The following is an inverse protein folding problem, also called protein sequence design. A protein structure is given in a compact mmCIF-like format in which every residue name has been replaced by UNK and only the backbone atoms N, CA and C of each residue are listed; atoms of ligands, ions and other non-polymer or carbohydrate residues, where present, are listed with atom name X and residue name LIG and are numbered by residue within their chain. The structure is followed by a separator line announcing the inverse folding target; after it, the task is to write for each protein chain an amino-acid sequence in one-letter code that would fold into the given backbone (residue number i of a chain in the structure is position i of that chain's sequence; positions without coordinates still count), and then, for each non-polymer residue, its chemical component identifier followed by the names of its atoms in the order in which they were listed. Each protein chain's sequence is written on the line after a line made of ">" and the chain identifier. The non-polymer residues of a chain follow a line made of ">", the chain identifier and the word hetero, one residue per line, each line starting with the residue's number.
data_IF_037446712068
#
_entry.id   IF_037446712068
#
_cell.length_a   1.000
_cell.length_b   1.000
_cell.length_c   1.000
_cell.angle_alpha   90.00
_cell.angle_beta   90.00
_cell.angle_gamma   90.00
#
_symmetry.space_group_name_H-M   'P 1'
#
loop_
_entity.id
_entity.type
_entity.pdbx_description
1 polymer ?
#
# COMPACT_ATOMS: atom_id res chain seq x y z
N UNK A 1 38.27 -44.05 -12.36
CA UNK A 1 37.64 -44.29 -11.19
C UNK A 1 36.40 -45.04 -10.95
N UNK A 2 36.58 -45.67 -9.94
CA UNK A 2 35.07 -46.59 -10.11
C UNK A 2 34.32 -45.86 -8.93
N UNK A 3 32.95 -45.93 -9.51
CA UNK A 3 32.06 -45.21 -8.62
C UNK A 3 31.46 -45.78 -7.37
N UNK A 4 31.62 -46.24 -6.06
CA UNK A 4 31.36 -46.85 -5.28
C UNK A 4 29.48 -46.93 -4.93
N UNK A 5 29.36 -47.43 -4.13
CA UNK A 5 27.76 -48.08 -3.68
C UNK A 5 27.58 -46.32 -3.09
N UNK A 6 28.28 -45.59 -2.61
CA UNK A 6 28.08 -44.00 -2.18
C UNK A 6 28.43 -43.20 -2.73
N UNK A 7 27.46 -42.11 -2.64
CA UNK A 7 27.63 -40.83 -3.83
C UNK A 7 28.68 -40.12 -3.76
N UNK A 8 29.17 -39.46 -2.84
CA UNK A 8 30.77 -38.74 -2.49
C UNK A 8 31.64 -39.89 -1.92
N UNK A 9 31.50 -40.92 -2.22
CA UNK A 9 32.97 -41.72 -1.82
C UNK A 9 33.61 -42.27 -2.84
N UNK A 10 35.04 -41.88 -3.07
CA UNK A 10 35.53 -42.27 -4.13
C UNK A 10 36.96 -42.95 -3.87
N UNK A 11 36.97 -44.60 -4.45
CA UNK A 11 38.20 -45.12 -4.56
C UNK A 11 39.35 -44.96 -5.50
N UNK A 12 40.53 -44.87 -4.78
CA UNK A 12 41.49 -44.45 -5.04
C UNK A 12 42.97 -44.75 -4.58
N UNK A 13 43.04 -46.28 -5.36
CA UNK A 13 44.04 -46.79 -4.83
C UNK A 13 45.89 -46.43 -4.89
N UNK A 14 46.67 -46.96 -4.23
CA UNK A 14 47.86 -46.18 -4.06
C UNK A 14 48.62 -46.90 -5.20
N UNK A 15 49.81 -46.18 -5.53
CA UNK A 15 50.97 -46.94 -6.53
C UNK A 15 51.46 -48.27 -6.51
N UNK A 16 50.76 -49.49 -4.92
CA UNK A 16 51.10 -50.17 -4.40
C UNK A 16 49.89 -51.45 -4.85
N UNK A 17 48.66 -50.87 -4.86
CA UNK A 17 47.56 -51.54 -5.13
C UNK A 17 46.32 -51.44 -3.64
N UNK A 18 47.13 -50.87 -2.60
CA UNK A 18 46.26 -50.72 -1.64
C UNK A 18 45.18 -49.54 -1.53
N UNK A 19 44.06 -50.16 -0.89
CA UNK A 19 42.64 -49.18 -1.19
C UNK A 19 42.91 -48.18 -0.99
N UNK A 20 42.44 -47.16 -1.04
CA UNK A 20 41.91 -45.74 -0.16
C UNK A 20 40.64 -45.14 -1.09
N UNK A 21 39.85 -45.14 0.42
CA UNK A 21 39.15 -44.79 0.33
C UNK A 21 38.45 -42.79 0.86
N UNK A 22 37.69 -42.10 0.01
CA UNK A 22 38.15 -40.86 0.32
C UNK A 22 36.58 -40.40 0.05
N UNK A 23 35.61 -39.21 1.07
CA UNK A 23 34.73 -38.52 0.66
C UNK A 23 34.96 -36.84 -0.34
N UNK A 24 34.87 -36.99 -1.03
CA UNK A 24 35.22 -35.99 -2.02
C UNK A 24 33.37 -34.98 -2.70
N UNK A 25 33.09 -34.34 -1.55
CA UNK A 25 32.29 -33.40 -1.35
C UNK A 25 32.67 -32.27 -2.64
N UNK A 26 31.75 -31.82 -3.40
CA UNK A 26 32.16 -31.16 -4.41
C UNK A 26 32.56 -29.11 -3.60
N UNK A 27 33.47 -28.55 -3.85
CA UNK A 27 33.77 -27.19 -3.45
C UNK A 27 34.52 -27.83 -1.50
N UNK A 28 34.94 -28.91 -1.54
CA UNK A 28 35.64 -28.94 -0.30
C UNK A 28 36.72 -30.27 -0.40
N UNK A 29 38.05 -29.95 0.31
CA UNK A 29 39.27 -30.83 0.48
C UNK A 29 38.64 -32.48 0.92
N UNK A 30 39.31 -33.23 -0.50
CA UNK A 30 38.88 -34.48 0.37
C UNK A 30 39.22 -34.84 1.48
N UNK A 31 38.34 -36.39 1.89
CA UNK A 31 38.64 -36.72 3.42
C UNK A 31 39.34 -38.01 3.56
N UNK A 32 40.13 -38.37 3.75
CA UNK A 32 41.12 -39.94 3.59
C UNK A 32 39.60 -40.91 4.65
N UNK A 33 39.15 -41.85 4.64
CA UNK A 33 38.93 -42.90 5.09
C UNK A 33 39.68 -43.75 5.58
N UNK A 34 40.22 -44.55 6.83
CA UNK A 34 41.22 -45.22 6.90
C UNK A 34 40.42 -46.59 7.79
N UNK A 35 39.22 -46.30 8.01
CA UNK A 35 38.84 -48.04 7.87
C UNK A 35 38.20 -48.68 6.89
N UNK A 36 37.75 -49.76 7.17
CA UNK A 36 37.60 -50.94 6.17
C UNK A 36 36.72 -51.15 4.97
N UNK A 37 36.53 -50.63 3.96
CA UNK A 37 35.39 -50.76 2.99
C UNK A 37 34.38 -51.40 3.44
N UNK A 38 34.89 -52.93 3.11
CA UNK A 38 33.71 -54.05 3.22
C UNK A 38 34.04 -55.00 4.14
N UNK A 39 33.00 -55.84 4.84
CA UNK A 39 33.23 -56.61 5.81
C UNK A 39 33.66 -57.89 5.17
N UNK A 40 33.42 -59.26 6.19
CA UNK A 40 33.79 -60.64 5.55
C UNK A 40 32.63 -61.04 4.39
N UNK A 41 31.70 -60.78 4.64
CA UNK A 41 30.49 -60.93 4.21
C UNK A 41 30.09 -59.98 2.78
N UNK A 42 31.15 -58.63 2.23
CA UNK A 42 31.14 -58.50 1.07
C UNK A 42 30.13 -57.05 1.20
N UNK A 43 29.53 -56.54 2.95
CA UNK A 43 28.97 -55.35 3.05
C UNK A 43 29.60 -54.11 3.63
N UNK A 44 29.00 -53.01 3.26
CA UNK A 44 29.92 -52.12 3.85
C UNK A 44 29.95 -51.78 5.21
N UNK A 45 31.34 -51.52 5.52
CA UNK A 45 31.44 -52.20 7.41
C UNK A 45 30.66 -50.96 7.78
N UNK A 46 30.07 -51.15 9.58
CA UNK A 46 29.68 -50.33 9.97
C UNK A 46 30.78 -48.69 10.60
N UNK A 47 32.23 -49.30 10.71
CA UNK A 47 32.53 -48.80 10.84
C UNK A 47 33.09 -47.69 10.01
N UNK A 48 33.43 -48.36 8.44
CA UNK A 48 33.05 -47.32 7.59
C UNK A 48 32.32 -46.15 7.01
N UNK A 49 30.79 -46.69 7.21
CA UNK A 49 29.64 -46.09 6.99
C UNK A 49 29.55 -44.87 8.13
N UNK A 50 30.19 -45.05 9.91
CA UNK A 50 30.32 -44.16 10.64
C UNK A 50 31.33 -43.08 10.04
N UNK A 51 32.35 -43.30 9.88
CA UNK A 51 33.62 -42.68 9.34
C UNK A 51 33.37 -41.68 8.17
N UNK A 52 32.30 -41.84 6.98
CA UNK A 52 31.88 -41.54 6.34
C UNK A 52 31.02 -40.64 6.56
N UNK A 53 30.15 -40.91 7.40
CA UNK A 53 29.06 -39.50 7.66
C UNK A 53 29.26 -38.46 8.38
N UNK A 54 30.47 -38.96 9.83
CA UNK A 54 31.23 -37.94 10.29
C UNK A 54 32.10 -36.97 9.13
N UNK A 55 33.01 -37.45 7.73
CA UNK A 55 33.19 -37.09 7.38
C UNK A 55 32.30 -36.12 6.42
N UNK A 56 31.51 -36.50 6.30
CA UNK A 56 30.30 -35.63 5.48
C UNK A 56 30.16 -34.54 6.85
N UNK A 57 29.62 -34.79 7.77
CA UNK A 57 28.74 -34.10 8.45
C UNK A 57 30.55 -32.78 9.15
N UNK A 58 31.88 -33.17 9.13
CA UNK A 58 32.90 -32.30 9.08
C UNK A 58 32.79 -31.22 8.21
N UNK A 59 32.81 -31.81 7.08
CA UNK A 59 33.24 -31.08 5.49
C UNK A 59 31.72 -30.22 5.67
N UNK A 60 30.26 -30.43 6.00
CA UNK A 60 28.95 -29.53 6.42
C UNK A 60 29.24 -28.35 7.37
N UNK A 61 29.74 -28.59 8.36
CA UNK A 61 30.16 -27.79 9.20
C UNK A 61 31.51 -26.91 9.03
N UNK A 62 31.94 -27.04 8.47
CA UNK A 62 33.33 -26.21 8.05
C UNK A 62 32.96 -25.30 6.80
N UNK A 63 31.57 -25.49 6.21
CA UNK A 63 31.10 -24.15 5.14
C UNK A 63 30.95 -22.79 5.78
N UNK A 64 32.06 -22.08 5.93
CA UNK A 64 32.27 -20.57 6.29
C UNK A 64 30.80 -20.14 5.65
N UNK A 65 30.04 -19.91 6.22
CA UNK A 65 28.94 -18.47 5.62
C UNK A 65 29.29 -17.70 4.92
N UNK A 66 28.41 -17.69 3.84
CA UNK A 66 28.52 -16.51 2.90
C UNK A 66 29.07 -15.34 3.33
N UNK A 67 29.91 -14.42 3.41
CA UNK A 67 30.22 -13.26 3.57
C UNK A 67 28.74 -12.27 3.94
N UNK A 68 28.55 -11.39 4.80
CA UNK A 68 27.15 -11.13 4.92
C UNK A 68 27.58 -9.38 4.31
N UNK A 69 26.23 -8.95 3.58
CA UNK A 69 26.43 -7.64 2.97
C UNK A 69 26.86 -6.42 4.53
N UNK A 70 27.78 -5.29 4.47
CA UNK A 70 27.78 -4.52 5.56
C UNK A 70 26.71 -3.93 5.35
N UNK A 71 26.09 -3.48 6.69
CA UNK A 71 25.17 -2.89 7.94
C UNK A 71 24.91 -1.69 6.60
N UNK A 72 25.87 -0.86 5.85
CA UNK A 72 25.63 0.49 5.69
C UNK A 72 25.26 0.18 4.05
N UNK A 73 25.38 -0.76 3.14
CA UNK A 73 25.19 -1.15 1.99
C UNK A 73 23.43 -1.88 1.99
N UNK A 74 23.06 -2.28 3.19
CA UNK A 74 21.67 -2.87 3.22
C UNK A 74 20.72 -1.80 2.67
N UNK A 75 19.28 -2.74 2.40
CA UNK A 75 18.43 -1.99 2.18
C UNK A 75 17.66 -1.30 3.43
N UNK A 76 17.89 -2.69 4.45
CA UNK A 76 17.53 -1.37 6.37
C UNK A 76 18.11 -0.80 6.47
N UNK A 77 19.12 -0.53 6.33
CA UNK A 77 20.00 1.04 6.77
C UNK A 77 19.74 2.36 5.83
N UNK A 78 19.11 1.99 4.12
CA UNK A 78 18.68 2.77 3.16
C UNK A 78 17.50 3.22 4.01
N UNK A 79 16.12 2.44 4.18
CA UNK A 79 15.26 2.87 4.64
C UNK A 79 15.01 3.36 6.35
N UNK A 80 16.23 2.84 7.06
CA UNK A 80 15.87 3.45 8.45
C UNK A 80 17.09 4.71 8.69
N UNK A 81 17.54 5.26 7.10
CA UNK A 81 18.15 6.58 6.92
C UNK A 81 17.30 7.39 6.69
N UNK A 82 16.56 6.80 5.11
CA UNK A 82 15.36 7.87 4.67
C UNK A 82 14.57 8.31 5.66
N UNK A 83 13.80 6.83 6.60
CA UNK A 83 12.86 7.65 7.39
C UNK A 83 13.20 8.46 8.62
N UNK A 84 14.74 8.47 9.21
CA UNK A 84 15.24 9.58 10.47
C UNK A 84 15.25 11.05 8.98
N UNK A 85 15.23 11.35 8.05
CA UNK A 85 15.66 12.40 7.23
C UNK A 85 14.96 13.77 7.46
N UNK A 86 14.95 14.63 7.24
CA UNK A 86 14.18 15.88 7.30
C UNK A 86 13.43 16.05 6.05
N UNK A 87 13.72 15.58 5.21
CA UNK A 87 12.59 14.86 3.65
C UNK A 87 11.23 14.01 4.25
N UNK A 88 11.52 13.24 5.03
CA UNK A 88 10.64 12.17 5.68
C UNK A 88 9.69 12.89 6.12
N UNK A 89 10.40 13.17 7.17
CA UNK A 89 9.54 14.06 8.57
C UNK A 89 8.71 15.39 7.95
N UNK A 90 8.82 16.25 7.04
CA UNK A 90 8.32 16.51 6.20
C UNK A 90 6.68 16.73 6.23
N UNK A 91 6.62 14.76 5.32
CA UNK A 91 5.65 14.42 5.28
C UNK A 91 4.53 14.75 6.11
N UNK A 92 3.11 14.33 6.05
CA UNK A 92 2.36 14.18 7.23
C UNK A 92 1.76 13.04 7.63
N UNK A 93 1.73 13.07 8.97
CA UNK A 93 1.71 12.07 9.83
C UNK A 93 1.47 9.80 9.03
N UNK A 94 -0.10 10.15 8.51
CA UNK A 94 -0.48 9.24 7.32
C UNK A 94 0.24 8.78 6.47
N UNK A 95 1.41 10.37 5.68
CA UNK A 95 1.95 9.50 4.89
C UNK A 95 3.22 8.59 4.89
N UNK A 96 3.50 9.60 6.04
CA UNK A 96 5.06 8.66 6.65
C UNK A 96 4.55 7.16 6.78
N UNK A 97 3.19 6.62 8.17
CA UNK A 97 2.55 5.33 7.84
C UNK A 97 3.24 4.58 6.67
N UNK A 98 2.10 5.48 5.86
CA UNK A 98 1.87 4.63 4.79
C UNK A 98 3.44 4.27 4.18
N UNK A 99 4.16 5.00 4.00
CA UNK A 99 5.91 5.00 2.99
C UNK A 99 6.08 3.74 4.16
N UNK A 100 6.32 4.04 5.46
CA UNK A 100 7.27 3.20 6.25
C UNK A 100 6.59 1.56 6.43
N UNK A 101 5.38 1.57 6.51
CA UNK A 101 4.48 0.12 6.07
C UNK A 101 4.96 -0.81 4.90
N UNK A 102 5.23 0.23 3.76
CA UNK A 102 5.06 -0.56 1.93
C UNK A 102 6.79 -1.12 2.55
N UNK A 103 7.78 0.01 3.24
CA UNK A 103 9.12 0.24 2.58
C UNK A 103 9.18 -1.07 3.61
N UNK A 104 9.17 -0.70 4.62
CA UNK A 104 9.29 -2.14 5.96
C UNK A 104 9.12 -3.39 5.38
N UNK A 105 7.61 -3.66 4.47
CA UNK A 105 7.58 -5.27 4.44
C UNK A 105 8.17 -5.23 3.09
N UNK A 106 8.66 -4.39 2.39
CA UNK A 106 9.77 -4.85 1.38
C UNK A 106 10.87 -5.09 1.86
N UNK A 107 11.46 -4.45 3.11
CA UNK A 107 12.54 -5.59 3.78
C UNK A 107 12.27 -6.57 4.14
N UNK A 108 11.29 -7.07 4.66
CA UNK A 108 11.17 -8.38 4.93
C UNK A 108 11.47 -9.43 4.29
N UNK A 109 11.93 -9.11 3.26
CA UNK A 109 12.41 -10.04 1.88
C UNK A 109 13.62 -9.78 1.02
N UNK A 110 13.58 -7.82 1.19
CA UNK A 110 14.97 -7.67 0.49
C UNK A 110 16.20 -6.91 1.24
N UNK A 111 15.45 -6.50 3.15
CA UNK A 111 16.24 -5.82 3.64
C UNK A 111 17.71 -6.14 4.17
N UNK A 112 18.12 -7.26 3.74
CA UNK A 112 19.60 -7.45 3.88
C UNK A 112 20.71 -7.61 2.49
N UNK A 113 19.68 -7.49 1.72
CA UNK A 113 20.23 -7.10 0.43
C UNK A 113 20.83 -5.87 0.49
N UNK A 114 22.07 -5.70 -0.59
CA UNK A 114 23.15 -4.70 -1.42
C UNK A 114 21.86 -3.54 -2.13
N UNK A 115 21.63 -2.66 -1.18
CA UNK A 115 20.92 -1.55 -2.03
C UNK A 115 21.55 -1.10 -3.26
N UNK A 116 22.61 -1.06 -3.37
CA UNK A 116 23.62 -0.77 -4.69
C UNK A 116 23.26 -1.67 -5.51
N UNK A 117 23.11 -2.64 -5.61
CA UNK A 117 23.17 -3.82 -6.84
C UNK A 117 21.97 -3.88 -7.32
N UNK A 118 20.82 -3.22 -6.44
CA UNK A 118 19.21 -2.99 -7.26
C UNK A 118 19.44 -2.49 -8.26
N UNK A 119 18.59 -3.35 -9.44
CA UNK A 119 18.43 -3.39 -10.90
C UNK A 119 16.81 -3.10 -10.97
N UNK A 120 16.93 -2.18 -12.42
CA UNK A 120 15.21 -2.04 -12.52
C UNK A 120 14.92 -2.85 -12.75
N UNK A 121 15.56 -4.13 -13.52
CA UNK A 121 14.97 -5.53 -13.26
C UNK A 121 14.25 -6.29 -11.93
N UNK A 122 15.43 -5.76 -11.21
CA UNK A 122 14.70 -6.66 -9.67
C UNK A 122 13.69 -5.58 -9.31
N UNK A 123 13.16 -4.13 -9.15
CA UNK A 123 12.05 -3.75 -9.28
C UNK A 123 10.86 -4.28 -10.14
N UNK A 124 11.10 -4.63 -11.04
CA UNK A 124 10.20 -4.90 -12.26
C UNK A 124 9.69 -6.40 -11.69
N UNK A 125 10.44 -7.20 -11.43
CA UNK A 125 10.35 -8.35 -10.29
C UNK A 125 9.50 -7.98 -8.99
N UNK A 126 10.49 -7.11 -8.17
CA UNK A 126 9.52 -7.01 -7.14
C UNK A 126 7.77 -6.66 -7.44
N UNK A 127 7.48 -5.68 -8.48
CA UNK A 127 6.39 -5.29 -9.42
C UNK A 127 5.40 -6.57 -9.59
N UNK A 128 5.81 -7.28 -10.20
CA UNK A 128 5.17 -8.44 -10.88
C UNK A 128 5.26 -9.36 -10.10
N UNK A 129 5.85 -9.53 -8.75
CA UNK A 129 5.28 -10.51 -7.93
C UNK A 129 4.26 -9.96 -7.46
N UNK A 130 3.85 -9.07 -7.43
CA UNK A 130 2.61 -8.31 -6.68
C UNK A 130 1.50 -8.36 -7.48
N UNK A 131 1.41 -9.24 -9.03
CA UNK A 131 0.23 -8.67 -9.80
C UNK A 131 -0.55 -9.02 -9.56
N UNK A 132 -1.03 -9.93 -8.55
CA UNK A 132 -2.41 -10.49 -8.30
C UNK A 132 -2.69 -9.14 -6.95
N UNK A 133 -1.86 -8.04 -6.52
CA UNK A 133 -2.66 -6.49 -5.98
C UNK A 133 -1.93 -5.62 -6.97
N UNK A 134 -2.08 -5.22 -7.99
CA UNK A 134 -1.82 -4.46 -9.02
C UNK A 134 -1.33 -2.63 -8.27
N UNK A 135 -2.54 -2.13 -7.40
CA UNK A 135 -2.40 -1.10 -6.88
C UNK A 135 -1.28 -1.14 -5.64
N UNK A 136 -1.21 -1.88 -5.24
CA UNK A 136 0.02 -2.25 -3.86
C UNK A 136 1.13 -2.26 -4.62
N UNK A 137 1.48 -3.45 -5.98
CA UNK A 137 2.36 -3.24 -6.55
C UNK A 137 3.07 -2.19 -7.14
N UNK A 138 2.13 -0.98 -7.93
CA UNK A 138 2.69 0.56 -8.25
C UNK A 138 3.26 1.53 -7.17
N UNK A 139 2.24 1.19 -5.70
CA UNK A 139 2.62 1.73 -4.48
C UNK A 139 4.39 1.58 -4.34
N UNK A 140 4.39 0.20 -4.39
CA UNK A 140 5.95 -0.32 -4.31
C UNK A 140 7.07 0.29 -4.87
N UNK A 141 6.73 0.52 -5.73
CA UNK A 141 7.46 1.19 -7.16
C UNK A 141 7.41 2.42 -6.78
N UNK A 142 6.48 3.50 -6.45
CA UNK A 142 6.00 4.68 -5.98
C UNK A 142 7.01 5.41 -5.54
N UNK A 143 7.36 4.32 -3.71
CA UNK A 143 7.63 4.67 -2.74
C UNK A 143 9.65 4.16 -3.09
N UNK A 144 9.86 3.29 -3.89
CA UNK A 144 11.24 2.78 -3.98
C UNK A 144 11.59 4.06 -4.99
N UNK A 145 11.07 4.63 -6.15
CA UNK A 145 11.53 5.66 -6.54
C UNK A 145 11.65 7.03 -5.86
N UNK A 146 10.85 6.93 -4.78
CA UNK A 146 10.74 8.19 -3.70
C UNK A 146 11.86 7.74 -2.66
N UNK A 147 12.65 6.68 -2.36
CA UNK A 147 13.48 6.43 -1.39
C UNK A 147 14.78 6.50 -2.26
N UNK A 148 15.00 6.21 -3.58
CA UNK A 148 16.08 6.07 -4.49
C UNK A 148 16.46 7.54 -4.74
N UNK A 149 15.21 8.55 -4.83
CA UNK A 149 15.27 10.00 -5.42
C UNK A 149 16.53 10.87 -4.41
N UNK A 150 15.90 10.30 -2.78
CA UNK A 150 16.20 10.56 -1.93
C UNK A 150 17.92 10.39 -1.47
N UNK A 151 18.16 9.21 -1.71
CA UNK A 151 18.97 8.55 -1.65
C UNK A 151 20.18 9.35 -2.88
N UNK A 152 19.84 9.08 -3.86
CA UNK A 152 20.93 9.88 -4.58
C UNK A 152 21.24 11.14 -4.84
N UNK A 153 20.02 12.22 -4.04
CA UNK A 153 20.48 13.62 -3.53
C UNK A 153 21.13 13.73 -2.18
N UNK A 154 21.22 12.53 -1.52
CA UNK A 154 22.19 12.43 -0.65
C UNK A 154 23.20 11.74 -0.91
N UNK A 155 23.82 11.27 -1.90
CA UNK A 155 24.93 10.92 -2.17
C UNK A 155 25.06 9.15 -1.40
N UNK A 156 24.34 8.59 -1.28
CA UNK A 156 23.87 7.31 -0.67
C UNK A 156 23.76 6.19 -1.83
N UNK A 157 23.60 6.56 -2.86
CA UNK A 157 23.26 5.43 -4.08
C UNK A 157 23.49 6.39 -4.93
N UNK A 158 23.90 5.99 -6.45
CA UNK A 158 24.56 6.38 -8.10
C UNK A 158 23.12 6.75 -8.41
N UNK A 159 21.85 5.98 -8.68
CA UNK A 159 21.30 6.06 -9.88
C UNK A 159 20.12 5.48 -8.91
N UNK A 160 18.67 5.95 -9.98
CA UNK A 160 17.34 5.36 -9.19
C UNK A 160 16.86 4.50 -10.02
N UNK A 161 16.93 2.75 -9.42
CA UNK A 161 16.27 2.05 -10.21
C UNK A 161 15.03 2.10 -10.53
N UNK A 162 14.08 2.54 -9.61
CA UNK A 162 12.86 2.74 -9.90
C UNK A 162 12.26 3.59 -10.98
N UNK A 163 13.24 4.72 -11.41
CA UNK A 163 12.91 5.41 -12.99
C UNK A 163 12.36 4.97 -13.76
N UNK A 164 11.52 5.03 -14.88
CA UNK A 164 11.22 4.29 -15.94
C UNK A 164 9.99 3.03 -15.78
N UNK A 165 10.18 1.92 -14.37
CA UNK A 165 9.73 0.94 -14.18
C UNK A 165 7.84 1.99 -14.13
N UNK A 166 7.29 1.03 -15.06
CA UNK A 166 5.72 1.33 -15.55
C UNK A 166 4.76 0.88 -15.12
N UNK A 167 3.04 1.48 -14.54
CA UNK A 167 2.63 0.86 -13.83
C UNK A 167 1.77 -0.42 -14.34
N UNK A 168 1.22 -1.27 -13.59
CA UNK A 168 0.37 -2.30 -13.86
C UNK A 168 -1.27 -2.29 -13.49
N UNK A 169 -1.35 -1.22 -12.68
CA UNK A 169 -2.83 -1.20 -11.62
C UNK A 169 -3.86 -0.54 -13.09
N UNK A 170 -4.41 -1.01 -13.76
CA UNK A 170 -5.73 -0.28 -14.18
C UNK A 170 -6.61 -0.37 -13.77
N UNK A 171 -7.40 0.39 -13.64
CA UNK A 171 -8.92 0.89 -12.75
C UNK A 171 -9.65 1.60 -12.74
N UNK A 172 -10.76 1.47 -13.06
CA UNK A 172 -11.86 2.51 -13.62
C UNK A 172 -11.80 3.57 -12.06
N UNK A 173 -11.35 3.60 -11.26
CA UNK A 173 -11.14 3.87 -10.04
C UNK A 173 -12.44 3.74 -8.91
N UNK A 174 -12.93 4.59 -8.42
CA UNK A 174 -13.87 4.48 -7.33
C UNK A 174 -14.78 4.71 -7.52
N UNK A 175 -16.14 3.53 -7.98
CA UNK A 175 -17.99 4.49 -8.31
C UNK A 175 -17.92 5.28 -8.43
N UNK A 176 -19.10 5.95 -8.67
CA UNK A 176 -19.84 6.99 -8.67
C UNK A 176 -21.16 6.75 -8.21
N UNK A 177 -21.41 7.49 -6.87
CA UNK A 177 -22.90 6.69 -6.48
C UNK A 177 -23.64 7.33 -7.65
N UNK A 178 -24.77 7.01 -7.63
CA UNK A 178 -25.77 7.24 -9.22
C UNK A 178 -26.99 7.81 -7.97
N UNK A 179 -28.27 8.60 -8.83
CA UNK A 179 -29.16 8.96 -7.82
C UNK A 179 -29.97 8.05 -7.37
N UNK A 180 -29.88 7.05 -8.22
CA UNK A 180 -30.92 5.90 -7.58
C UNK A 180 -30.12 5.28 -6.42
N UNK A 181 -29.10 5.28 -6.19
CA UNK A 181 -28.35 4.55 -5.68
C UNK A 181 -28.20 5.23 -4.11
N UNK A 182 -28.17 6.95 -3.95
CA UNK A 182 -28.00 7.47 -2.78
C UNK A 182 -29.88 7.37 -2.75
N UNK A 183 -31.02 7.65 -3.90
CA UNK A 183 -32.34 7.28 -3.24
C UNK A 183 -32.54 6.12 -2.27
N UNK A 184 -31.67 4.84 -2.93
CA UNK A 184 -31.97 3.65 -1.83
C UNK A 184 -31.08 3.87 -0.77
N UNK A 185 -30.45 3.89 -0.28
CA UNK A 185 -29.37 4.48 0.91
C UNK A 185 -30.24 5.30 1.71
N UNK A 186 -31.10 6.49 1.31
CA UNK A 186 -32.18 7.43 2.13
C UNK A 186 -33.59 6.63 2.43
N UNK A 187 -33.39 5.70 1.35
CA UNK A 187 -34.56 4.95 2.08
C UNK A 187 -34.37 3.72 3.04
N UNK A 188 -33.25 3.49 3.05
CA UNK A 188 -33.07 2.55 4.18
C UNK A 188 -32.35 3.23 5.05
N UNK A 189 -31.70 4.27 5.55
CA UNK A 189 -31.04 5.01 6.31
C UNK A 189 -32.16 6.30 6.70
N UNK A 190 -32.80 6.28 7.80
CA UNK A 190 -34.01 6.97 8.14
C UNK A 190 -33.24 8.38 8.19
N UNK A 191 -34.18 9.67 8.14
CA UNK A 191 -33.93 10.79 8.47
C UNK A 191 -33.72 10.93 10.16
N UNK A 192 -32.51 11.61 10.99
CA UNK A 192 -32.21 11.32 12.54
C UNK A 192 -31.38 10.10 12.16
N UNK A 193 -31.31 9.52 11.31
CA UNK A 193 -30.07 8.34 11.70
C UNK A 193 -28.43 8.77 11.05
N UNK A 194 -27.31 8.30 12.02
CA UNK A 194 -25.67 8.83 12.07
C UNK A 194 -25.73 8.46 10.35
N UNK A 195 -25.86 7.35 10.16
CA UNK A 195 -25.69 7.05 8.32
C UNK A 195 -26.10 8.21 7.16
N UNK A 196 -27.49 8.83 7.79
CA UNK A 196 -27.96 9.45 7.08
C UNK A 196 -27.77 10.96 6.87
N UNK A 197 -27.23 11.25 8.18
CA UNK A 197 -26.48 12.57 8.56
C UNK A 197 -24.82 12.56 7.76
N UNK A 198 -24.14 11.37 7.96
CA UNK A 198 -23.23 11.61 7.06
C UNK A 198 -23.31 11.97 5.72
N UNK A 199 -24.41 11.03 5.07
CA UNK A 199 -24.37 10.69 3.89
C UNK A 199 -24.22 12.19 3.24
N UNK A 200 -25.83 13.18 3.82
CA UNK A 200 -25.72 14.68 4.32
C UNK A 200 -24.89 15.49 4.17
N UNK A 201 -24.36 15.26 4.72
CA UNK A 201 -23.24 16.20 5.17
C UNK A 201 -21.80 16.01 3.88
N UNK A 202 -21.73 14.88 3.37
CA UNK A 202 -20.53 14.33 2.00
C UNK A 202 -21.14 15.02 0.80
N UNK A 203 -22.35 14.57 0.76
CA UNK A 203 -22.72 15.02 -0.62
C UNK A 203 -23.11 16.55 -0.78
N UNK A 204 -23.63 16.85 0.39
CA UNK A 204 -24.20 18.43 0.23
C UNK A 204 -23.09 19.63 0.45
N UNK A 205 -21.70 18.87 1.03
CA UNK A 205 -20.75 19.63 0.98
C UNK A 205 -19.30 19.39 0.27
N UNK A 206 -19.58 18.43 -0.13
CA UNK A 206 -18.57 17.68 -0.71
C UNK A 206 -17.33 17.60 -0.34
N UNK A 207 -17.51 17.11 1.11
CA UNK A 207 -16.14 16.58 2.09
C UNK A 207 -15.98 15.72 2.00
N UNK A 208 -14.05 15.61 1.82
CA UNK A 208 -13.71 14.54 2.29
C UNK A 208 -13.98 13.48 3.59
N UNK A 209 -13.69 12.51 3.13
CA UNK A 209 -13.99 11.49 4.63
C UNK A 209 -13.38 12.23 6.21
N UNK A 210 -12.28 12.44 5.63
CA UNK A 210 -10.69 13.44 6.71
C UNK A 210 -11.53 14.52 7.32
N UNK A 211 -12.35 15.33 6.35
CA UNK A 211 -13.29 16.37 6.63
C UNK A 211 -13.93 15.97 7.41
N UNK A 212 -15.48 15.38 7.09
CA UNK A 212 -16.79 15.02 7.41
C UNK A 212 -16.42 14.59 8.74
N UNK A 213 -15.52 13.82 9.13
CA UNK A 213 -15.37 13.68 10.84
C UNK A 213 -14.83 15.03 11.41
N UNK A 214 -14.64 16.23 10.96
CA UNK A 214 -14.08 17.02 11.99
C UNK A 214 -15.21 18.32 11.68
N UNK A 215 -16.03 18.11 10.80
CA UNK A 215 -16.44 19.91 10.68
C UNK A 215 -18.02 19.27 11.64
N UNK A 216 -18.29 20.77 12.15
CA UNK A 216 -19.21 20.68 12.88
C UNK A 216 -19.82 22.37 13.47
N UNK A 217 -20.14 22.36 14.23
CA UNK A 217 -20.50 23.60 14.75
C UNK A 217 -19.77 24.76 14.87
N UNK A 218 -18.19 24.75 15.43
CA UNK A 218 -17.84 25.71 14.98
C UNK A 218 -17.21 26.45 13.80
N UNK A 219 -17.56 25.33 12.49
CA UNK A 219 -17.58 25.71 11.18
C UNK A 219 -18.56 26.72 11.00
N UNK A 220 -19.61 26.80 11.58
CA UNK A 220 -21.16 27.70 11.00
C UNK A 220 -20.82 29.13 10.71
N UNK A 221 -20.82 29.55 9.93
CA UNK A 221 -20.56 30.78 9.88
C UNK A 221 -22.22 31.47 8.53
N UNK A 222 -22.98 32.28 8.91
CA UNK A 222 -23.91 33.28 8.25
C UNK A 222 -24.79 31.45 7.13
N UNK A 223 -25.11 31.17 7.76
CA UNK A 223 -25.75 29.92 7.17
C UNK A 223 -24.75 29.50 5.77
N UNK A 224 -23.84 29.34 6.08
CA UNK A 224 -22.37 28.45 5.39
C UNK A 224 -21.64 27.58 6.44
N UNK A 225 -20.99 26.30 5.83
CA UNK A 225 -19.55 25.95 6.52
C UNK A 225 -18.68 25.99 6.34
N UNK A 226 -18.05 26.97 7.05
CA UNK A 226 -16.54 27.53 6.30
C UNK A 226 -15.10 26.67 6.88
N UNK A 227 -14.13 25.59 6.32
CA UNK A 227 -13.64 25.21 7.18
C UNK A 227 -11.85 25.06 6.48
N UNK A 228 -11.22 25.09 6.80
CA UNK A 228 -9.86 24.47 6.06
C UNK A 228 -9.56 22.55 5.83
N UNK A 229 -9.49 22.53 4.46
CA UNK A 229 -9.71 21.17 4.08
C UNK A 229 -8.83 20.68 4.62
N UNK A 230 -8.44 19.31 5.38
CA UNK A 230 -7.78 18.49 5.90
C UNK A 230 -6.37 18.38 5.09
N UNK A 231 -6.58 17.29 3.68
CA UNK A 231 -5.74 17.43 3.20
C UNK A 231 -4.93 18.74 2.51
N UNK A 232 -4.06 18.91 2.53
CA UNK A 232 -2.70 20.11 2.39
C UNK A 232 -2.57 21.21 3.74
N UNK A 233 -3.55 21.14 4.58
CA UNK A 233 -3.66 22.39 5.88
C UNK A 233 -2.40 22.17 6.42
N UNK A 234 -0.95 21.94 6.31
CA UNK A 234 -0.13 21.78 7.02
C UNK A 234 1.22 22.74 6.20
N UNK A 235 0.78 22.94 4.84
CA UNK A 235 1.54 23.69 3.51
C UNK A 235 0.73 24.93 3.30
N UNK A 236 1.58 25.91 3.28
CA UNK A 236 0.67 27.20 2.73
C UNK A 236 0.38 26.88 1.42
N UNK A 237 1.03 26.73 0.68
CA UNK A 237 1.06 26.69 -0.82
C UNK A 237 -0.37 25.63 -1.50
N UNK A 238 -0.43 24.76 -0.50
CA UNK A 238 -1.31 23.61 -1.22
C UNK A 238 -2.64 23.99 0.41
N UNK A 239 -2.96 24.78 0.93
CA UNK A 239 -3.53 25.03 2.23
C UNK A 239 -5.29 25.89 1.35
N UNK A 240 -6.58 25.01 1.63
CA UNK A 240 -7.47 25.67 1.07
C UNK A 240 -8.97 25.57 1.64
N UNK A 241 -9.16 26.60 1.69
CA UNK A 241 -10.47 26.73 2.27
C UNK A 241 -11.64 26.43 1.98
N UNK A 242 -12.30 26.25 2.31
CA UNK A 242 -13.63 25.14 1.66
C UNK A 242 -14.90 26.18 2.37
N UNK A 243 -16.06 26.76 1.50
CA UNK A 243 -17.07 27.29 1.80
C UNK A 243 -18.09 27.25 1.66
N UNK A 244 -19.37 26.05 1.94
CA UNK A 244 -20.25 25.58 1.44
C UNK A 244 -21.62 26.05 1.70
N UNK A 245 -22.04 25.91 1.19
CA UNK A 245 -23.99 26.74 1.85
C UNK A 245 -24.33 25.97 2.47
N UNK A 246 -25.18 25.49 3.46
CA UNK A 246 -26.32 25.04 3.88
C UNK A 246 -27.16 24.72 2.86
N UNK A 247 -27.58 23.58 2.65
CA UNK A 247 -28.70 22.84 1.81
C UNK A 247 -29.96 22.41 2.43
N UNK A 248 -31.27 22.70 2.08
CA UNK A 248 -32.23 21.89 2.95
C UNK A 248 -32.66 21.00 3.19
N UNK A 249 -31.66 19.99 2.63
CA UNK A 249 -31.99 18.38 3.21
C UNK A 249 -30.76 18.12 4.23
N UNK A 250 -29.59 19.25 4.34
CA UNK A 250 -28.24 19.22 5.00
C UNK A 250 -29.69 19.59 6.41
N UNK A 251 -29.47 20.83 6.30
CA UNK A 251 -30.53 21.46 7.48
C UNK A 251 -31.33 20.51 8.01
N UNK A 252 -32.22 19.98 7.99
CA UNK A 252 -33.15 18.77 7.99
C UNK A 252 -32.45 18.04 8.82
N UNK A 253 -31.26 17.36 7.89
CA UNK A 253 -30.72 15.79 8.59
C UNK A 253 -29.70 16.52 10.06
N UNK A 254 -29.13 17.65 10.17
CA UNK A 254 -29.09 18.08 10.93
C UNK A 254 -29.55 18.34 12.35
N UNK A 255 -31.10 18.75 12.16
CA UNK A 255 -32.26 19.37 13.54
C UNK A 255 -32.83 17.85 13.34
N UNK A 256 -32.61 16.99 12.66
CA UNK A 256 -33.21 15.50 13.41
C UNK A 256 -32.41 14.66 13.84
N UNK A 257 -31.05 14.82 13.95
CA UNK A 257 -30.06 13.75 14.23
C UNK A 257 -28.97 13.98 15.52
N UNK A 258 -29.01 13.34 16.48
CA UNK A 258 -28.59 13.65 17.49
C UNK A 258 -26.25 13.91 17.07
N UNK A 259 -26.25 15.10 17.33
CA UNK A 259 -25.00 15.41 17.08
C UNK A 259 -23.93 15.23 18.15
N UNK A 260 -22.37 15.74 18.07
CA UNK A 260 -21.56 16.29 19.33
C UNK A 260 -21.66 17.53 19.18
N UNK A 261 -20.61 17.79 20.35
CA UNK A 261 -20.63 19.63 20.74
C UNK A 261 -20.06 19.98 19.54
N UNK A 262 -19.27 19.29 19.16
CA UNK A 262 -17.70 19.97 18.13
C UNK A 262 -18.04 19.42 16.64
N UNK A 263 -18.21 18.05 16.43
CA UNK A 263 -18.51 17.75 15.63
C UNK A 263 -20.19 17.31 15.86
N UNK A 264 -20.06 17.26 14.13
CA UNK A 264 -21.67 16.95 13.80
C UNK A 264 -22.00 15.23 13.81
N UNK A 265 -20.48 14.26 13.45
CA UNK A 265 -20.64 12.96 13.29
C UNK A 265 -19.65 12.62 14.39
N UNK A 266 -20.66 11.77 15.37
CA UNK A 266 -19.78 10.86 16.19
C UNK A 266 -20.38 9.27 16.51
N UNK A 267 -19.31 8.61 16.82
CA UNK A 267 -19.78 7.64 17.01
C UNK A 267 -20.93 6.73 18.06
N UNK A 268 -20.50 5.96 18.03
CA UNK A 268 -22.04 5.08 18.94
C UNK A 268 -21.43 5.20 20.89
N UNK A 269 -20.38 5.90 21.04
CA UNK A 269 -19.68 6.44 22.48
C UNK A 269 -20.19 7.94 22.41
N UNK A 270 -20.53 8.72 21.43
CA UNK A 270 -20.42 9.80 21.41
C UNK A 270 -19.84 10.99 20.99
N UNK A 271 -18.61 10.20 20.89
CA UNK A 271 -16.92 10.62 20.29
C UNK A 271 -16.66 10.50 18.59
N UNK A 272 -16.21 12.10 18.76
CA UNK A 272 -15.67 12.09 17.02
C UNK A 272 -15.24 11.20 16.07
N UNK A 273 -15.57 10.91 15.22
CA UNK A 273 -15.04 9.47 14.59
C UNK A 273 -13.51 10.17 14.20
N UNK A 274 -12.85 8.86 14.42
CA UNK A 274 -11.61 8.79 13.71
C UNK A 274 -11.80 9.03 11.92
N UNK A 275 -10.50 8.79 11.03
CA UNK A 275 -10.85 8.89 9.66
C UNK A 275 -11.02 7.56 9.39
N UNK A 276 -10.08 6.82 9.91
CA UNK A 276 -10.86 5.14 9.76
C UNK A 276 -11.49 4.39 10.17
N UNK A 277 -11.83 4.54 11.47
CA UNK A 277 -13.41 4.17 12.16
C UNK A 277 -14.39 4.92 10.73
N UNK A 278 -15.03 5.73 10.67
CA UNK A 278 -15.62 6.59 10.10
C UNK A 278 -15.84 5.83 8.64
N UNK A 279 -14.35 5.43 8.07
CA UNK A 279 -14.66 4.88 6.35
C UNK A 279 -15.08 3.51 6.81
N UNK A 280 -15.25 2.69 8.08
CA UNK A 280 -15.42 1.48 8.43
C UNK A 280 -17.02 1.40 8.53
N UNK A 281 -17.46 2.16 9.38
CA UNK A 281 -18.61 2.35 9.54
C UNK A 281 -19.37 3.03 8.35
N UNK A 282 -18.89 3.90 7.38
CA UNK A 282 -19.52 4.01 6.21
C UNK A 282 -19.66 2.53 5.09
N UNK A 283 -18.50 2.03 5.63
CA UNK A 283 -18.71 0.92 4.63
C UNK A 283 -19.72 -0.23 5.14
N UNK A 284 -19.86 -0.53 6.29
CA UNK A 284 -20.83 -1.00 7.40
C UNK A 284 -22.17 -0.48 6.81
N UNK A 285 -23.00 0.36 6.92
CA UNK A 285 -24.15 1.65 6.16
C UNK A 285 -24.07 1.02 4.60
N UNK A 286 -23.48 0.99 3.83
CA UNK A 286 -23.54 0.98 2.63
C UNK A 286 -23.64 -0.70 2.33
N UNK A 287 -23.23 -1.26 2.91
CA UNK A 287 -23.34 -2.89 3.13
C UNK A 287 -24.95 -3.05 3.45
N UNK A 288 -25.35 -2.56 4.75
CA UNK A 288 -26.31 -2.26 5.37
C UNK A 288 -27.56 -1.97 4.25
N UNK A 289 -27.07 -1.23 3.44
CA UNK A 289 -28.41 -0.64 2.66
C UNK A 289 -28.12 -1.79 1.01
N UNK A 290 -27.48 -2.68 0.97
CA UNK A 290 -27.34 -3.67 -0.30
C UNK A 290 -26.81 -2.58 -1.40
N UNK A 291 -25.11 -1.84 -0.88
CA UNK A 291 -24.82 -1.11 -1.47
C UNK A 291 -23.10 -1.26 -1.48
N UNK A 292 -22.97 -2.65 -1.59
CA UNK A 292 -21.39 -2.62 -1.76
C UNK A 292 -20.21 -2.15 -2.62
N UNK A 293 -21.19 -1.97 -3.11
CA UNK A 293 -19.99 -0.96 -4.71
C UNK A 293 -19.87 0.81 -4.17
N UNK A 294 -20.88 0.99 -3.30
CA UNK A 294 -20.86 2.59 -3.28
C UNK A 294 -19.79 2.83 -1.84
N UNK A 295 -19.16 3.80 -1.87
CA UNK A 295 -18.26 4.04 -1.18
C UNK A 295 -18.02 5.52 -0.39
N UNK A 296 -17.20 5.89 0.54
CA UNK A 296 -17.14 7.48 0.80
C UNK A 296 -16.11 8.30 -0.39
N UNK A 297 -15.99 7.89 -1.08
CA UNK A 297 -14.84 8.28 -2.03
C UNK A 297 -15.52 8.22 -3.47
N UNK A 298 -16.79 7.56 -4.02
CA UNK A 298 -17.13 7.63 -4.55
C UNK A 298 -19.21 8.68 -4.13
N UNK A 299 -19.26 9.15 -3.07
CA UNK A 299 -19.96 9.76 -2.78
C UNK A 299 -19.66 11.39 -2.96
N UNK A 300 -18.21 11.28 -2.44
CA UNK A 300 -17.81 12.49 -3.02
C UNK A 300 -17.73 12.81 -4.25
N UNK A 301 -17.92 11.83 -5.22
CA UNK A 301 -17.49 12.05 -6.93
C UNK A 301 -19.18 12.17 -7.12
N UNK A 302 -19.80 11.39 -6.58
CA UNK A 302 -21.66 11.99 -6.92
C UNK A 302 -21.91 13.04 -6.60
N UNK A 303 -21.08 13.95 -5.28
CA UNK A 303 -21.62 15.40 -5.06
C UNK A 303 -21.11 16.13 -6.11
N UNK A 304 -19.73 16.13 -6.83
CA UNK A 304 -19.21 16.62 -8.21
C UNK A 304 -20.24 16.62 -8.95
N UNK A 305 -20.56 14.87 -9.40
CA UNK A 305 -21.12 15.10 -10.69
C UNK A 305 -22.68 15.82 -10.47
N UNK A 306 -23.20 16.07 -8.90
CA UNK A 306 -24.77 16.43 -8.81
C UNK A 306 -24.30 18.58 -9.26
N UNK A 307 -23.54 18.49 -8.72
CA UNK A 307 -22.95 20.02 -8.87
C UNK A 307 -22.83 20.12 -10.16
N UNK A 308 -22.44 19.55 -11.14
CA UNK A 308 -22.02 19.78 -12.62
C UNK A 308 -23.10 19.94 -13.04
N UNK A 309 -24.39 18.81 -12.54
CA UNK A 309 -25.71 18.32 -13.68
C UNK A 309 -26.63 19.78 -13.13
N UNK A 310 -26.20 20.44 -12.23
CA UNK A 310 -26.92 21.32 -11.66
C UNK A 310 -25.98 23.07 -12.63
N UNK A 311 -25.44 22.84 -13.04
CA UNK A 311 -24.43 24.09 -14.02
C UNK A 311 -23.42 24.62 -13.61
N UNK A 312 -22.67 23.93 -12.22
CA UNK A 312 -21.72 24.58 -11.65
C UNK A 312 -20.22 24.23 -12.53
N UNK A 313 -19.71 25.50 -12.77
CA UNK A 313 -18.49 25.99 -13.40
C UNK A 313 -17.24 25.21 -13.38
N UNK A 314 -15.80 24.40 -13.72
CA UNK A 314 -15.06 24.49 -12.81
C UNK A 314 -14.16 25.07 -11.31
N UNK A 315 -14.39 26.51 -12.06
CA UNK A 315 -13.41 27.04 -10.85
C UNK A 315 -14.72 26.87 -9.83
N UNK A 316 -15.91 26.75 -10.08
CA UNK A 316 -16.52 26.90 -8.77
C UNK A 316 -16.61 25.43 -7.63
N UNK A 317 -16.47 24.32 -9.01
CA UNK A 317 -16.22 22.75 -8.57
C UNK A 317 -14.78 23.03 -8.05
N UNK A 318 -13.93 23.27 -8.13
CA UNK A 318 -12.39 23.83 -7.76
C UNK A 318 -12.72 24.36 -6.33
N UNK A 319 -13.43 25.05 -5.78
CA UNK A 319 -13.62 26.19 -4.73
C UNK A 319 -14.09 24.84 -3.90
N UNK A 320 -15.29 24.74 -4.15
CA UNK A 320 -16.26 23.91 -3.29
C UNK A 320 -15.46 22.42 -2.72
N UNK A 321 -14.72 21.77 -3.80
CA UNK A 321 -13.79 20.52 -3.85
C UNK A 321 -12.53 20.59 -3.33
N UNK A 322 -12.19 21.53 -3.18
CA UNK A 322 -10.21 22.26 -2.62
C UNK A 322 -9.62 21.72 -3.67
N UNK A 323 -9.34 21.51 -4.83
CA UNK A 323 -8.77 21.17 -6.59
C UNK A 323 -7.86 22.47 -6.68
N UNK A 324 -6.78 22.38 -6.84
CA UNK A 324 -5.86 23.16 -7.25
C UNK A 324 -5.94 22.95 -9.08
N UNK A 325 -6.59 22.25 -9.82
CA UNK A 325 -6.13 21.97 -11.42
C UNK A 325 -7.54 21.97 -11.48
N UNK A 326 -7.93 22.49 -12.58
CA UNK A 326 -9.47 22.83 -13.76
C UNK A 326 -9.42 21.48 -14.61
N UNK A 327 -8.62 20.39 -14.46
CA UNK A 327 -8.96 19.07 -15.38
C UNK A 327 -9.17 17.95 -14.57
N UNK A 328 -9.16 18.77 -12.73
CA UNK A 328 -9.67 17.66 -12.30
C UNK A 328 -11.33 18.01 -12.11
N UNK A 329 -11.80 19.03 -12.11
CA UNK A 329 -13.51 19.25 -12.46
C UNK A 329 -14.03 19.16 -13.56
N UNK A 330 -13.24 19.51 -14.52
CA UNK A 330 -13.75 19.14 -16.09
C UNK A 330 -14.00 17.85 -16.08
N UNK A 331 -13.42 17.01 -15.75
CA UNK A 331 -13.95 15.18 -15.38
C UNK A 331 -15.65 14.82 -15.19
N UNK A 332 -15.36 15.77 -14.18
CA UNK A 332 -16.92 15.72 -13.93
C UNK A 332 -18.30 16.32 -14.44
N UNK A 333 -17.51 17.55 -14.96
CA UNK A 333 -18.44 17.92 -16.18
C UNK A 333 -18.41 17.73 -17.61
N UNK A 334 -17.89 16.87 -18.04
CA UNK A 334 -17.70 16.00 -19.06
C UNK A 334 -18.73 14.70 -19.07
N UNK A 335 -18.28 14.26 -17.93
CA UNK A 335 -19.24 12.42 -17.35
C UNK A 335 -20.42 13.14 -17.09
N UNK A 336 -21.39 14.38 -17.55
CA UNK A 336 -22.61 14.79 -17.28
C UNK A 336 -23.24 15.13 -18.72
N UNK A 337 -23.98 14.10 -18.84
CA UNK A 337 -24.92 14.11 -20.29
C UNK A 337 -25.23 15.82 -20.39
N UNK A 338 -25.07 15.84 -22.24
CA UNK A 338 -25.26 17.59 -22.45
C UNK A 338 -26.81 17.60 -22.71
N UNK A 339 -27.38 19.01 -21.73
CA UNK A 339 -28.57 19.05 -21.96
C UNK A 339 -29.79 19.00 -23.26
N UNK A 340 -28.74 19.14 -24.46
CA UNK A 340 -29.05 18.58 -25.75
C UNK A 340 -30.22 17.00 -25.47
N UNK A 341 -28.98 15.68 -24.93
CA UNK A 341 -29.85 14.62 -25.31
C UNK A 341 -30.80 14.73 -24.17
N UNK A 342 -31.30 15.72 -22.83
CA UNK A 342 -32.45 15.30 -22.11
C UNK A 342 -33.78 15.49 -22.69
N UNK A 343 -33.17 16.41 -23.93
CA UNK A 343 -34.46 17.30 -24.20
C UNK A 343 -34.77 16.09 -25.59
N UNK A 344 -33.96 15.38 -26.26
CA UNK A 344 -34.57 14.27 -26.94
C UNK A 344 -35.76 13.40 -26.29
N UNK A 345 -35.48 13.10 -25.01
CA UNK A 345 -36.21 11.65 -24.18
C UNK A 345 -38.06 12.44 -23.59
N UNK A 346 -38.07 13.75 -23.77
CA UNK A 346 -39.66 14.47 -23.49
C UNK A 346 -40.40 14.71 -24.58
N UNK A 347 -40.13 14.33 -25.91
CA UNK A 347 -41.15 14.14 -26.95
C UNK A 347 -41.07 12.35 -27.71
#
# INVERSE_FOLDING_TARGET
>A
MIKTRLRYCVYDPDPRGNPRYYVRKPGFKKVRICEVFEDRNGNISPEFMQAYFAALDSLSKKAAAPPSTPREKTFYWLVDQYCRSEEFKRFDVLTQNDKRGVLNRFCESAGNLPYEAFRTEDVERSRDKRSATPGAADKLVKYLRSLFKWAVRKKHAKTNPAIGVEKINETEGWHTWTHSEVEKYRKHHEIGSKARLALEIMLNIGARRSDACRIGRQHEVDGYLEFVAWKGRNRARTRKTIVARFTAELKLALSSTPTGDLTYLVNDLGRPFTIASFGNKMREWCDAAGLPQCSSHGLRKASAVAMAESGARAPELCALFGWSKLETAEIYIRDTPDEAELTVLCE
#
